data_IF_215752257941
#
_entry.id   IF_215752257941
#
_cell.length_a   1.000
_cell.length_b   1.000
_cell.length_c   1.000
_cell.angle_alpha   90.00
_cell.angle_beta   90.00
_cell.angle_gamma   90.00
#
_symmetry.space_group_name_H-M   'P 1'
#
loop_
_entity.id
_entity.type
_entity.pdbx_description
1 polymer ?
#
# COMPACT_ATOMS: atom_id res chain seq x y z
N UNK A 1 -27.07 -49.56 -18.26
CA UNK A 1 -26.68 -49.29 -18.35
C UNK A 1 -26.53 -47.53 -19.26
N UNK A 2 -27.47 -46.89 -18.88
CA UNK A 2 -27.69 -45.57 -19.57
C UNK A 2 -27.28 -44.50 -18.62
N UNK A 3 -27.41 -44.88 -17.77
CA UNK A 3 -27.14 -43.63 -16.14
C UNK A 3 -25.61 -43.42 -15.83
N UNK A 4 -24.90 -44.33 -15.71
CA UNK A 4 -23.26 -44.19 -15.88
C UNK A 4 -23.01 -42.76 -16.62
N UNK A 5 -23.33 -42.59 -17.75
CA UNK A 5 -22.47 -41.60 -18.59
C UNK A 5 -22.85 -40.47 -18.63
N UNK A 6 -24.22 -39.79 -18.00
CA UNK A 6 -25.22 -38.80 -17.10
C UNK A 6 -24.45 -38.25 -16.18
N UNK A 7 -23.95 -38.63 -15.44
CA UNK A 7 -23.52 -38.63 -14.38
C UNK A 7 -22.00 -38.49 -13.72
N UNK A 8 -21.16 -39.05 -15.25
CA UNK A 8 -19.65 -38.53 -15.34
C UNK A 8 -19.78 -36.80 -16.14
N UNK A 9 -21.22 -36.70 -16.99
CA UNK A 9 -21.24 -35.53 -17.45
C UNK A 9 -21.22 -34.26 -16.43
N UNK A 10 -22.49 -34.49 -15.57
CA UNK A 10 -22.61 -33.57 -14.61
C UNK A 10 -21.84 -33.59 -13.27
N UNK A 11 -20.46 -34.26 -12.57
CA UNK A 11 -19.62 -34.58 -12.23
C UNK A 11 -18.14 -33.56 -12.77
N UNK A 12 -18.24 -34.14 -14.45
CA UNK A 12 -17.42 -32.54 -14.89
C UNK A 12 -17.56 -31.32 -15.31
N UNK A 13 -19.10 -31.13 -15.27
CA UNK A 13 -19.69 -29.93 -15.26
C UNK A 13 -19.54 -28.99 -14.29
N UNK A 14 -19.77 -29.66 -12.98
CA UNK A 14 -19.97 -29.12 -11.61
C UNK A 14 -18.05 -28.45 -11.46
N UNK A 15 -17.20 -29.85 -11.28
CA UNK A 15 -15.79 -29.01 -11.28
C UNK A 15 -15.24 -27.89 -12.41
N UNK A 16 -15.92 -27.81 -13.71
CA UNK A 16 -15.92 -26.55 -14.27
C UNK A 16 -15.94 -25.05 -14.03
N UNK A 17 -17.27 -25.54 -13.06
CA UNK A 17 -18.01 -24.40 -12.27
C UNK A 17 -17.44 -23.72 -11.38
N UNK A 18 -17.38 -25.01 -10.76
CA UNK A 18 -16.25 -24.80 -9.65
C UNK A 18 -14.60 -24.01 -9.64
N UNK A 19 -13.92 -24.64 -10.82
CA UNK A 19 -13.13 -23.87 -10.91
C UNK A 19 -12.84 -22.60 -11.26
N UNK A 20 -14.08 -21.99 -11.79
CA UNK A 20 -13.70 -20.58 -12.59
C UNK A 20 -14.67 -19.92 -11.71
N UNK A 21 -15.31 -19.90 -10.22
CA UNK A 21 -16.03 -19.09 -9.30
C UNK A 21 -14.77 -19.04 -8.41
N UNK A 22 -13.53 -19.79 -8.39
CA UNK A 22 -12.32 -19.86 -7.28
C UNK A 22 -11.41 -18.24 -7.82
N UNK A 23 -11.29 -18.30 -9.37
CA UNK A 23 -10.34 -17.71 -9.71
C UNK A 23 -10.89 -16.02 -9.91
N UNK A 24 -12.36 -15.44 -9.48
CA UNK A 24 -12.65 -14.72 -10.00
C UNK A 24 -13.08 -14.01 -8.58
N UNK A 25 -12.54 -14.40 -7.47
CA UNK A 25 -12.76 -13.86 -5.91
C UNK A 25 -10.80 -14.02 -5.64
N UNK A 26 -9.74 -14.76 -6.82
CA UNK A 26 -8.68 -14.29 -6.00
C UNK A 26 -8.50 -12.72 -6.98
N UNK A 27 -8.92 -12.01 -8.06
CA UNK A 27 -9.18 -10.86 -8.65
C UNK A 27 -9.66 -9.32 -8.04
N UNK A 28 -11.08 -9.77 -7.50
CA UNK A 28 -11.43 -8.78 -7.10
C UNK A 28 -10.92 -8.68 -5.51
N UNK A 29 -9.53 -8.01 -4.84
CA UNK A 29 -8.50 -7.24 -4.11
C UNK A 29 -9.12 -6.04 -4.06
N UNK A 30 -10.73 -5.97 -4.02
CA UNK A 30 -11.21 -4.73 -3.21
C UNK A 30 -10.40 -3.91 -1.83
N UNK A 31 -9.34 -2.62 -1.93
CA UNK A 31 -9.18 -2.35 -0.86
C UNK A 31 -9.79 -2.89 0.63
N UNK A 32 -9.58 -3.89 1.22
CA UNK A 32 -10.74 -4.09 2.32
C UNK A 32 -10.68 -3.20 3.67
N UNK A 33 -11.66 -2.98 4.46
CA UNK A 33 -11.52 -2.21 5.36
C UNK A 33 -10.78 -2.45 6.57
N UNK A 34 -9.59 -3.25 6.08
CA UNK A 34 -8.62 -3.60 7.00
C UNK A 34 -7.31 -2.64 7.26
N UNK A 35 -7.51 -1.88 8.33
CA UNK A 35 -6.10 -0.88 8.57
C UNK A 35 -5.08 -1.71 9.31
N UNK A 36 -4.04 -1.19 8.90
CA UNK A 36 -2.74 -1.82 9.01
C UNK A 36 -2.03 -1.56 10.79
N UNK A 37 -2.03 -2.87 10.97
CA UNK A 37 -0.88 -2.50 12.24
C UNK A 37 0.83 -2.90 11.96
N UNK A 38 1.15 -1.33 12.36
CA UNK A 38 2.51 -1.21 11.80
C UNK A 38 3.42 -2.24 12.71
N UNK A 39 4.80 -2.82 11.86
CA UNK A 39 5.74 -3.64 12.74
C UNK A 39 6.23 -2.48 13.73
N UNK A 40 6.81 -3.31 14.88
CA UNK A 40 6.84 -2.77 16.07
C UNK A 40 8.02 -1.72 15.75
N UNK A 41 8.89 -2.47 14.87
CA UNK A 41 10.51 -1.91 14.66
C UNK A 41 10.10 -0.48 14.09
N UNK A 42 9.09 0.03 13.67
CA UNK A 42 8.64 1.22 12.95
C UNK A 42 8.02 2.61 14.03
N UNK A 43 7.79 1.87 14.93
CA UNK A 43 7.14 2.50 16.17
C UNK A 43 8.61 2.86 17.01
N UNK A 44 9.13 4.42 16.72
CA UNK A 44 9.82 5.03 17.53
C UNK A 44 9.50 5.74 18.85
N UNK A 45 8.39 6.56 19.06
CA UNK A 45 7.57 6.96 19.72
C UNK A 45 8.49 8.50 19.99
N UNK A 46 9.15 8.63 20.78
CA UNK A 46 9.15 10.29 21.19
C UNK A 46 10.77 10.31 20.38
N UNK A 47 11.28 9.16 20.34
CA UNK A 47 12.99 9.48 19.42
C UNK A 47 12.54 9.83 17.74
N UNK A 48 11.28 9.47 17.10
CA UNK A 48 11.30 9.75 15.71
C UNK A 48 11.65 11.35 16.25
N UNK A 49 12.49 11.83 14.53
CA UNK A 49 13.09 13.18 14.56
C UNK A 49 12.72 13.52 13.16
N UNK A 50 11.85 12.90 12.70
CA UNK A 50 10.90 12.75 10.75
C UNK A 50 11.63 12.42 9.62
N UNK A 51 12.66 12.13 10.84
CA UNK A 51 13.61 10.94 9.26
C UNK A 51 13.60 10.32 9.03
N UNK A 52 13.83 9.62 7.33
CA UNK A 52 13.24 8.62 6.59
C UNK A 52 13.95 7.61 6.83
N UNK A 53 13.70 6.78 6.27
CA UNK A 53 14.93 4.93 6.28
C UNK A 53 14.85 5.31 4.52
N UNK A 54 15.59 5.45 3.90
CA UNK A 54 16.00 5.36 2.58
C UNK A 54 15.75 4.08 2.17
N UNK A 55 15.11 3.44 1.71
CA UNK A 55 14.98 2.28 0.22
C UNK A 55 15.34 2.17 -1.37
N UNK A 56 16.33 1.05 -1.79
CA UNK A 56 16.37 0.67 -2.86
C UNK A 56 15.04 -0.19 -3.00
N UNK A 57 15.43 -0.55 -4.66
CA UNK A 57 14.52 -1.41 -4.89
C UNK A 57 13.97 -3.00 -4.08
N UNK A 58 15.65 -3.49 -3.70
CA UNK A 58 15.85 -4.91 -3.42
C UNK A 58 15.61 -4.66 -2.03
N UNK A 59 15.67 -4.03 -1.00
CA UNK A 59 15.29 -3.67 0.55
C UNK A 59 13.71 -3.58 0.24
N UNK A 60 12.64 -2.87 -0.56
CA UNK A 60 11.48 -2.62 -0.69
C UNK A 60 10.83 -3.92 -0.78
N UNK A 61 11.31 -4.47 -1.81
CA UNK A 61 10.80 -6.43 -2.03
C UNK A 61 10.94 -7.35 -1.33
N UNK A 62 12.52 -7.34 -0.61
CA UNK A 62 12.11 -8.15 1.10
C UNK A 62 11.37 -7.32 1.80
N UNK A 63 11.21 -5.80 2.43
CA UNK A 63 9.87 -6.18 3.37
C UNK A 63 8.73 -6.38 2.88
N UNK A 64 7.96 -6.41 1.55
CA UNK A 64 6.94 -6.75 0.84
C UNK A 64 6.84 -8.48 1.19
N UNK A 65 8.68 -9.15 0.80
CA UNK A 65 7.91 -10.25 0.88
C UNK A 65 7.74 -11.19 2.25
N UNK A 66 8.93 -10.42 2.98
CA UNK A 66 8.91 -10.94 4.83
C UNK A 66 7.14 -10.29 5.05
N UNK A 67 6.69 -9.79 4.80
CA UNK A 67 5.27 -9.40 4.80
C UNK A 67 4.92 -8.25 6.10
N UNK A 68 5.94 -7.18 6.25
CA UNK A 68 6.09 -6.10 6.97
C UNK A 68 4.76 -5.37 7.03
N UNK A 69 4.25 -4.25 7.83
CA UNK A 69 3.59 -3.40 7.65
C UNK A 69 4.48 -2.06 7.82
N UNK A 70 4.32 -0.97 6.53
CA UNK A 70 4.83 0.29 7.17
C UNK A 70 4.35 1.19 6.04
N UNK A 71 4.87 2.76 6.23
CA UNK A 71 4.46 3.53 5.36
C UNK A 71 5.47 3.54 4.93
N UNK A 72 5.49 4.19 3.64
CA UNK A 72 6.52 4.55 2.44
C UNK A 72 6.83 5.81 1.57
N UNK A 73 6.93 7.13 1.79
CA UNK A 73 6.94 7.87 0.50
C UNK A 73 7.78 7.38 -0.55
N UNK A 74 7.16 8.15 -2.23
CA UNK A 74 7.29 7.18 -3.16
C UNK A 74 8.12 9.62 -3.52
N UNK A 75 9.35 9.67 -3.85
CA UNK A 75 9.52 10.93 -3.64
C UNK A 75 10.14 10.49 -5.26
N UNK A 76 10.59 12.21 -5.94
CA UNK A 76 10.87 12.09 -7.04
C UNK A 76 11.75 14.28 -6.59
N UNK A 77 12.98 13.85 -7.58
CA UNK A 77 13.50 15.37 -7.38
C UNK A 77 13.09 16.43 -7.89
N UNK A 78 13.14 17.58 -7.75
CA UNK A 78 13.27 18.94 -8.34
C UNK A 78 11.51 19.04 -8.10
N UNK A 79 10.56 18.18 -7.66
CA UNK A 79 9.29 18.93 -7.73
C UNK A 79 8.79 19.22 -6.62
N UNK A 80 8.00 20.69 -6.54
CA UNK A 80 7.73 21.57 -5.87
C UNK A 80 6.88 20.83 -5.13
N UNK A 81 5.88 19.87 -5.39
CA UNK A 81 4.92 18.83 -4.71
C UNK A 81 5.17 18.08 -4.10
N UNK A 82 6.10 17.59 -3.99
CA UNK A 82 7.38 16.47 -3.41
C UNK A 82 7.26 17.09 -2.17
N UNK A 83 8.22 18.39 -2.27
CA UNK A 83 8.66 19.37 -0.76
C UNK A 83 7.84 19.44 -0.50
N UNK A 84 6.35 19.67 -0.49
CA UNK A 84 5.14 20.05 0.09
C UNK A 84 5.35 18.67 0.93
N UNK A 85 4.87 17.68 0.20
CA UNK A 85 4.26 16.52 0.54
C UNK A 85 5.46 15.69 1.37
N UNK A 86 6.83 16.05 1.66
CA UNK A 86 7.69 15.68 2.20
C UNK A 86 7.48 16.21 3.73
N UNK A 87 7.48 17.45 3.53
CA UNK A 87 6.99 18.59 5.40
C UNK A 87 5.85 17.61 5.72
N UNK A 88 4.77 17.21 4.93
CA UNK A 88 3.99 16.66 5.75
C UNK A 88 4.24 15.20 6.29
N UNK A 89 4.88 14.43 5.01
CA UNK A 89 5.31 13.05 6.43
C UNK A 89 6.38 13.10 7.40
N UNK A 90 7.20 14.25 7.13
CA UNK A 90 7.63 14.15 8.27
C UNK A 90 7.15 15.17 9.81
N UNK A 91 6.37 15.88 10.22
CA UNK A 91 5.52 16.33 10.56
C UNK A 91 5.00 15.14 11.32
N UNK A 92 3.86 14.56 10.20
CA UNK A 92 2.87 13.38 11.03
C UNK A 92 3.83 11.97 11.02
N UNK A 93 5.29 11.76 10.76
CA UNK A 93 6.02 10.95 11.46
C UNK A 93 6.16 11.28 12.85
N UNK A 94 7.13 12.82 12.62
CA UNK A 94 7.72 12.96 14.55
C UNK A 94 6.74 13.13 15.43
N UNK A 95 4.88 13.73 14.97
CA UNK A 95 4.13 13.81 16.42
C UNK A 95 3.40 12.36 16.46
N UNK A 96 3.56 11.38 15.26
CA UNK A 96 2.96 10.46 15.73
C UNK A 96 4.24 9.08 16.09
N UNK A 97 4.97 9.35 16.51
CA UNK A 97 6.17 8.27 16.70
C UNK A 97 6.23 6.92 15.66
N UNK A 98 6.38 7.37 14.30
CA UNK A 98 6.17 6.56 13.66
C UNK A 98 7.46 6.91 12.46
N UNK A 99 8.16 5.60 12.23
CA UNK A 99 9.69 5.67 11.02
C UNK A 99 8.47 5.32 9.88
N UNK A 100 8.99 6.41 8.83
CA UNK A 100 8.53 6.18 7.31
C UNK A 100 9.54 6.01 6.15
N UNK A 101 9.72 4.87 5.49
CA UNK A 101 9.84 4.46 4.67
C UNK A 101 10.23 5.77 3.28
N UNK A 102 11.41 6.07 2.18
CA UNK A 102 11.41 7.07 1.31
C UNK A 102 12.41 5.95 0.15
N UNK A 103 11.40 5.94 -0.90
CA UNK A 103 11.44 5.37 -2.00
C UNK A 103 11.80 6.14 -3.16
N UNK A 104 13.12 6.29 -4.13
CA UNK A 104 13.35 7.73 -5.21
C UNK A 104 12.20 7.09 -6.66
N UNK A 105 11.72 7.60 -7.09
CA UNK A 105 10.59 7.00 -8.13
C UNK A 105 11.74 6.02 -8.94
N UNK A 106 13.31 6.57 -9.25
CA UNK A 106 13.47 5.49 -10.49
C UNK A 106 13.88 3.97 -9.94
N UNK A 107 13.56 3.90 -8.60
CA UNK A 107 14.04 2.60 -8.02
C UNK A 107 12.71 2.19 -7.73
N UNK A 108 11.28 2.93 -7.25
CA UNK A 108 9.86 2.43 -7.18
C UNK A 108 9.36 1.61 -8.40
N UNK A 109 9.84 2.24 -9.81
CA UNK A 109 8.92 1.74 -11.12
C UNK A 109 9.64 0.49 -11.39
N UNK A 110 10.63 -0.09 -10.43
CA UNK A 110 10.99 -1.60 -10.38
C UNK A 110 10.59 -2.50 -9.44
N UNK A 111 9.66 -1.90 -8.87
CA UNK A 111 9.24 -2.60 -7.84
C UNK A 111 7.85 -3.05 -8.15
N UNK A 112 7.17 -3.89 -7.39
CA UNK A 112 6.30 -4.17 -7.27
C UNK A 112 4.94 -3.05 -6.47
N UNK A 113 5.29 -2.16 -6.34
CA UNK A 113 4.46 -0.74 -6.00
C UNK A 113 4.19 0.14 -7.18
N UNK A 114 5.01 0.02 -8.16
CA UNK A 114 4.63 0.67 -9.57
C UNK A 114 3.39 -0.01 -10.33
N UNK A 115 2.98 -0.81 -9.87
CA UNK A 115 1.33 -1.42 -10.40
C UNK A 115 0.35 -0.21 -9.62
N UNK A 116 0.60 -0.15 -8.56
CA UNK A 116 -0.54 0.63 -7.77
C UNK A 116 -0.19 2.51 -8.11
N UNK A 117 0.81 3.14 -7.86
CA UNK A 117 1.24 4.41 -7.75
C UNK A 117 1.89 4.79 -9.37
N UNK A 118 1.17 5.44 -10.36
CA UNK A 118 1.64 5.93 -11.76
C UNK A 118 2.48 7.27 -11.74
N UNK A 119 1.92 8.36 -10.83
CA UNK A 119 2.16 8.99 -10.31
C UNK A 119 2.46 9.24 -9.28
N UNK A 120 3.51 10.60 -9.04
CA UNK A 120 4.36 10.69 -7.97
C UNK A 120 4.42 12.76 -7.70
N UNK A 121 4.42 12.63 -7.00
CA UNK A 121 4.76 12.35 -5.38
C UNK A 121 3.63 11.34 -4.85
N UNK A 122 3.87 10.38 -3.93
CA UNK A 122 2.63 9.48 -3.46
C UNK A 122 3.14 9.29 -1.91
N UNK A 123 2.04 8.93 -1.04
CA UNK A 123 2.49 8.15 -0.21
C UNK A 123 1.75 6.74 -0.39
N UNK A 124 2.10 5.53 -0.23
CA UNK A 124 1.93 4.16 0.21
C UNK A 124 1.62 3.56 1.68
N UNK A 125 0.74 2.97 2.48
CA UNK A 125 0.84 2.33 3.44
C UNK A 125 0.50 0.86 3.14
N UNK A 126 1.06 0.20 3.35
CA UNK A 126 1.32 -1.02 3.49
C UNK A 126 0.72 -2.30 4.21
N UNK A 127 0.37 -3.37 4.27
CA UNK A 127 -0.27 -3.77 5.65
C UNK A 127 -0.12 -5.44 5.01
N UNK A 128 1.24 -6.13 5.97
CA UNK A 128 1.38 -7.59 5.78
C UNK A 128 1.86 -7.72 4.11
N UNK A 129 2.83 -6.71 3.81
CA UNK A 129 3.38 -6.76 2.58
C UNK A 129 2.65 -6.42 1.19
N UNK A 130 1.54 -6.09 1.49
CA UNK A 130 0.38 -5.84 0.61
C UNK A 130 -0.12 -4.06 0.87
N UNK A 131 0.06 -3.75 -0.74
CA UNK A 131 -0.41 -2.03 -0.80
C UNK A 131 -2.18 -2.33 -0.22
N UNK A 132 -2.38 -1.41 0.28
CA UNK A 132 -3.82 -1.34 1.25
C UNK A 132 -4.19 0.17 1.14
N UNK A 133 -3.48 1.28 0.68
CA UNK A 133 -4.13 2.35 0.65
C UNK A 133 -2.67 3.03 -0.32
N UNK A 134 -2.70 4.30 -1.47
CA UNK A 134 -1.95 5.09 -1.76
C UNK A 134 -2.64 6.45 -2.14
N UNK A 135 -1.60 7.77 -1.91
CA UNK A 135 -2.33 8.55 -2.46
C UNK A 135 -2.53 8.55 -3.91
N UNK A 136 -3.23 9.71 -4.55
CA UNK A 136 -3.20 9.05 -6.84
C UNK A 136 -3.20 10.83 -6.74
N UNK A 137 -2.59 11.28 -7.10
CA UNK A 137 -2.63 12.48 -7.86
C UNK A 137 -2.91 13.19 -8.78
N UNK A 138 -3.67 11.98 -9.24
CA UNK A 138 -4.39 12.28 -10.59
C UNK A 138 -6.26 12.56 -10.02
N UNK A 139 -6.33 11.87 -8.95
CA UNK A 139 -7.37 11.94 -8.03
C UNK A 139 -8.37 13.18 -7.35
N UNK A 140 -9.40 13.90 -7.66
CA UNK A 140 -10.10 15.17 -6.88
C UNK A 140 -10.13 14.71 -5.20
N UNK A 141 -10.73 13.37 -4.52
CA UNK A 141 -10.54 13.00 -3.80
C UNK A 141 -9.30 13.46 -2.42
N UNK A 142 -7.84 12.75 -3.55
CA UNK A 142 -6.70 12.76 -2.40
C UNK A 142 -6.47 14.19 -3.18
N UNK A 143 -6.80 14.93 -3.65
CA UNK A 143 -5.94 16.58 -3.62
C UNK A 143 -6.24 17.14 -2.69
N UNK A 144 -7.03 17.26 -1.77
CA UNK A 144 -6.79 17.75 -0.12
C UNK A 144 -5.67 17.38 0.57
N UNK A 145 -5.38 15.72 0.29
CA UNK A 145 -4.14 15.84 1.30
C UNK A 145 -2.57 16.06 0.46
N UNK A 146 -2.55 16.71 -0.91
CA UNK A 146 -1.32 17.34 -1.56
C UNK A 146 -1.16 18.85 -0.77
N UNK A 147 -2.44 19.43 -0.45
CA UNK A 147 -2.30 21.01 -0.50
C UNK A 147 -2.59 21.29 1.23
N UNK A 148 -2.85 20.41 1.76
CA UNK A 148 -3.17 20.34 3.53
C UNK A 148 -2.86 19.24 4.32
N UNK A 149 -1.99 19.97 5.60
CA UNK A 149 -1.63 18.82 6.44
C UNK A 149 -2.57 18.16 7.13
N UNK A 150 -4.31 18.41 7.42
CA UNK A 150 -4.57 18.18 8.32
C UNK A 150 -5.69 17.19 7.51
N UNK A 151 -5.70 17.43 5.83
CA UNK A 151 -6.32 16.14 4.74
C UNK A 151 -5.44 15.78 4.60
N UNK A 152 -4.32 15.59 4.86
CA UNK A 152 -3.16 14.22 4.49
C UNK A 152 -3.04 13.45 6.03
N UNK A 153 -3.22 14.22 7.18
CA UNK A 153 -3.09 13.27 8.53
C UNK A 153 -4.35 12.33 8.29
N UNK A 154 -5.64 12.85 7.88
CA UNK A 154 -6.65 12.31 7.73
C UNK A 154 -6.72 10.78 7.19
N UNK A 155 -6.10 11.80 5.71
CA UNK A 155 -5.88 10.58 4.82
C UNK A 155 -5.01 9.20 5.20
N UNK A 156 -3.83 9.25 5.82
CA UNK A 156 -3.16 8.35 6.52
C UNK A 156 -3.68 7.51 7.93
N UNK A 157 -4.86 7.86 9.04
CA UNK A 157 -5.16 7.45 9.53
C UNK A 157 -6.34 6.82 9.16
N UNK A 158 -6.84 6.95 8.17
CA UNK A 158 -7.94 6.20 7.12
C UNK A 158 -7.31 4.65 7.37
N UNK A 159 -6.19 4.43 7.43
CA UNK A 159 -5.75 3.09 6.82
C UNK A 159 -4.64 2.62 8.11
N UNK A 160 -4.35 2.94 8.69
CA UNK A 160 -3.16 3.04 10.29
C UNK A 160 -4.62 2.16 11.16
N UNK A 161 -4.06 1.29 11.97
CA UNK A 161 -4.91 1.87 13.45
C UNK A 161 -4.29 2.42 14.34
N UNK A 162 -5.31 3.09 15.15
CA UNK A 162 -4.49 3.87 16.58
C UNK A 162 -4.07 2.82 17.46
N UNK A 163 -2.35 2.81 17.71
CA UNK A 163 -1.89 1.88 18.66
C UNK A 163 -2.65 2.56 20.16
#
# INVERSE_FOLDING_TARGET
>A
MKNLKVWQLVLGLILVVGGTALFVVAVSGGFGDSKAVLSSEYICGDKCDGEYIELNKDEYEKLVADKKSFVVFVDQNGCTTADRLEGFVKDWSSENGIKVYKIMFEDMKETSLHDFIKYYPSVAVISNGKVIGFLRADSDEDAGAYNEYEAFKKWVEKYLKKS
#
